data_IF_308756496464
#
_entry.id   IF_308756496464
#
_cell.length_a   1.000
_cell.length_b   1.000
_cell.length_c   1.000
_cell.angle_alpha   90.00
_cell.angle_beta   90.00
_cell.angle_gamma   90.00
#
_symmetry.space_group_name_H-M   'P 1'
#
loop_
_entity.id
_entity.type
_entity.pdbx_description
1 polymer ?
2 non-polymer ?
3 non-polymer ?
#
# COMPACT_ATOMS: atom_id res chain seq x y z
N UNK A 3 8.08 19.85 -10.72
CA UNK A 3 7.73 19.20 -11.98
C UNK A 3 7.09 17.79 -11.78
N UNK A 4 7.58 16.86 -10.90
CA UNK A 4 6.91 15.55 -10.80
C UNK A 4 5.41 15.60 -10.50
N UNK A 5 5.01 16.33 -9.45
CA UNK A 5 3.61 16.50 -9.02
C UNK A 5 2.75 17.20 -10.08
N UNK A 6 3.27 18.29 -10.69
CA UNK A 6 2.61 19.05 -11.76
C UNK A 6 2.34 18.13 -12.96
N UNK A 7 3.34 17.29 -13.34
CA UNK A 7 3.25 16.32 -14.43
C UNK A 7 2.22 15.24 -14.08
N UNK A 8 2.26 14.72 -12.84
CA UNK A 8 1.37 13.65 -12.36
C UNK A 8 -0.08 14.14 -12.40
N UNK A 9 -0.33 15.37 -11.96
CA UNK A 9 -1.67 15.98 -12.00
C UNK A 9 -2.17 16.27 -13.41
N UNK A 10 -1.25 16.65 -14.33
CA UNK A 10 -1.58 16.90 -15.73
C UNK A 10 -2.05 15.58 -16.37
N UNK A 11 -1.32 14.47 -16.12
CA UNK A 11 -1.65 13.14 -16.65
C UNK A 11 -2.99 12.62 -16.04
N UNK A 12 -3.31 12.99 -14.77
CA UNK A 12 -4.57 12.65 -14.13
C UNK A 12 -5.70 13.23 -14.96
N UNK A 13 -5.58 14.52 -15.34
CA UNK A 13 -6.60 15.22 -16.14
C UNK A 13 -6.80 14.51 -17.46
N UNK A 14 -5.69 14.05 -18.06
CA UNK A 14 -5.67 13.32 -19.34
C UNK A 14 -6.35 11.95 -19.23
N UNK A 15 -6.00 11.16 -18.18
CA UNK A 15 -6.60 9.84 -17.93
C UNK A 15 -8.11 10.00 -17.66
N UNK A 16 -8.48 10.93 -16.75
CA UNK A 16 -9.86 11.19 -16.39
C UNK A 16 -10.69 11.52 -17.65
N UNK A 17 -10.21 12.45 -18.48
CA UNK A 17 -10.89 12.84 -19.71
C UNK A 17 -11.04 11.68 -20.68
N UNK A 18 -10.01 10.86 -20.85
CA UNK A 18 -10.12 9.68 -21.70
C UNK A 18 -11.20 8.73 -21.15
N UNK A 19 -11.16 8.43 -19.83
CA UNK A 19 -12.12 7.49 -19.22
C UNK A 19 -13.54 7.94 -19.35
N UNK A 20 -13.80 9.21 -19.02
CA UNK A 20 -15.14 9.80 -19.07
C UNK A 20 -15.65 9.98 -20.49
N UNK A 21 -14.78 10.37 -21.44
CA UNK A 21 -15.19 10.50 -22.84
C UNK A 21 -15.51 9.12 -23.40
N UNK A 22 -14.69 8.10 -23.10
CA UNK A 22 -14.92 6.71 -23.49
C UNK A 22 -16.32 6.26 -23.02
N UNK A 23 -16.71 6.51 -21.73
CA UNK A 23 -18.05 6.17 -21.19
C UNK A 23 -19.16 6.84 -22.00
N UNK A 24 -19.04 8.15 -22.22
CA UNK A 24 -19.99 8.95 -22.97
C UNK A 24 -20.16 8.48 -24.45
N UNK A 25 -19.03 8.28 -25.15
CA UNK A 25 -18.97 7.95 -26.59
C UNK A 25 -19.10 6.48 -26.95
N UNK A 26 -18.59 5.58 -26.10
CA UNK A 26 -18.59 4.15 -26.37
C UNK A 26 -19.50 3.34 -25.44
N UNK A 27 -19.84 3.87 -24.26
CA UNK A 27 -20.66 3.09 -23.30
C UNK A 27 -22.05 3.65 -23.08
N UNK A 28 -22.45 4.61 -23.91
CA UNK A 28 -23.78 5.20 -23.91
C UNK A 28 -24.12 5.98 -22.62
N UNK A 29 -23.11 6.51 -21.89
CA UNK A 29 -23.38 7.21 -20.63
C UNK A 29 -23.96 8.59 -20.78
N UNK A 30 -25.01 8.88 -19.99
CA UNK A 30 -25.68 10.19 -19.96
C UNK A 30 -24.82 11.19 -19.15
N UNK A 31 -24.89 12.52 -19.49
CA UNK A 31 -24.09 13.52 -18.75
C UNK A 31 -24.17 13.47 -17.22
N UNK A 32 -25.39 13.31 -16.68
CA UNK A 32 -25.62 13.27 -15.23
C UNK A 32 -24.72 12.23 -14.54
N UNK A 33 -24.67 11.01 -15.12
CA UNK A 33 -23.81 9.93 -14.62
C UNK A 33 -22.34 10.22 -14.88
N UNK A 34 -21.99 10.87 -16.03
CA UNK A 34 -20.59 11.22 -16.32
C UNK A 34 -20.06 12.18 -15.25
N UNK A 35 -20.84 13.22 -14.90
CA UNK A 35 -20.44 14.18 -13.87
C UNK A 35 -20.34 13.50 -12.48
N UNK A 36 -21.27 12.58 -12.19
CA UNK A 36 -21.27 11.80 -10.96
C UNK A 36 -19.98 10.95 -10.86
N UNK A 37 -19.55 10.35 -11.97
CA UNK A 37 -18.32 9.55 -11.95
C UNK A 37 -17.06 10.41 -11.89
N UNK A 38 -17.10 11.61 -12.46
CA UNK A 38 -15.99 12.57 -12.39
C UNK A 38 -15.76 12.95 -10.92
N UNK A 39 -16.83 13.33 -10.21
CA UNK A 39 -16.81 13.67 -8.79
C UNK A 39 -16.32 12.49 -7.92
N UNK A 40 -16.83 11.25 -8.17
CA UNK A 40 -16.47 10.05 -7.43
C UNK A 40 -14.99 9.77 -7.62
N UNK A 41 -14.49 9.86 -8.86
CA UNK A 41 -13.09 9.66 -9.19
C UNK A 41 -12.22 10.65 -8.43
N UNK A 42 -12.62 11.94 -8.42
CA UNK A 42 -11.88 12.99 -7.71
C UNK A 42 -11.83 12.72 -6.20
N UNK A 43 -13.00 12.40 -5.57
CA UNK A 43 -13.17 12.11 -4.15
C UNK A 43 -12.31 10.94 -3.69
N UNK A 44 -12.27 9.87 -4.47
CA UNK A 44 -11.54 8.64 -4.10
C UNK A 44 -10.07 8.63 -4.49
N UNK A 45 -9.71 9.27 -5.62
CA UNK A 45 -8.34 9.19 -6.18
C UNK A 45 -7.42 10.38 -5.81
N UNK A 46 -8.00 11.52 -5.47
CA UNK A 46 -7.24 12.71 -5.10
C UNK A 46 -7.29 13.03 -3.58
N UNK A 47 -6.29 13.75 -3.11
CA UNK A 47 -6.23 14.16 -1.71
C UNK A 47 -5.17 13.53 -0.83
N UNK A 48 -4.61 12.42 -1.31
CA UNK A 48 -3.55 11.69 -0.62
C UNK A 48 -2.18 12.31 -0.84
N UNK A 49 -1.10 11.58 -0.49
CA UNK A 49 0.26 12.10 -0.68
C UNK A 49 0.83 11.65 -2.03
N UNK A 50 0.22 10.64 -2.65
CA UNK A 50 0.59 10.02 -3.92
C UNK A 50 1.95 9.33 -3.85
N UNK A 51 2.30 8.82 -2.66
CA UNK A 51 3.59 8.15 -2.42
C UNK A 51 3.83 6.99 -3.38
N UNK A 52 2.82 6.13 -3.63
CA UNK A 52 2.95 5.00 -4.55
C UNK A 52 3.13 5.47 -6.00
N UNK A 53 2.29 6.41 -6.43
CA UNK A 53 2.29 6.99 -7.77
C UNK A 53 3.54 7.76 -8.10
N UNK A 54 3.95 8.66 -7.20
CA UNK A 54 5.17 9.44 -7.37
C UNK A 54 6.43 8.58 -7.40
N UNK A 55 6.44 7.40 -6.66
CA UNK A 55 7.57 6.46 -6.66
C UNK A 55 7.83 5.96 -8.07
N UNK A 56 6.77 5.68 -8.87
CA UNK A 56 6.91 5.21 -10.25
C UNK A 56 7.66 6.26 -11.10
N UNK A 57 7.26 7.54 -10.96
CA UNK A 57 7.90 8.66 -11.66
C UNK A 57 9.39 8.75 -11.29
N UNK A 58 9.69 8.77 -9.96
CA UNK A 58 11.06 8.84 -9.40
C UNK A 58 11.98 7.71 -9.89
N UNK A 59 11.46 6.50 -10.05
CA UNK A 59 12.24 5.36 -10.54
C UNK A 59 12.59 5.57 -12.03
N UNK A 60 11.60 5.94 -12.88
CA UNK A 60 11.78 6.19 -14.32
C UNK A 60 12.81 7.32 -14.63
N UNK A 61 12.77 8.45 -13.87
CA UNK A 61 13.66 9.61 -14.02
C UNK A 61 15.12 9.22 -13.76
N UNK A 62 15.31 8.35 -12.74
CA UNK A 62 16.61 7.85 -12.33
C UNK A 62 17.19 6.93 -13.40
N UNK A 63 16.33 6.10 -14.04
CA UNK A 63 16.70 5.17 -15.10
C UNK A 63 16.82 5.87 -16.48
N UNK A 64 17.61 6.94 -16.46
CA UNK A 64 18.08 7.76 -17.55
C UNK A 64 19.62 7.60 -17.45
N UNK A 65 20.03 6.78 -16.43
CA UNK A 65 21.39 6.42 -16.03
C UNK A 65 22.18 7.63 -15.58
N UNK A 76 17.70 10.10 -27.17
CA UNK A 76 16.48 10.36 -27.90
C UNK A 76 15.45 11.10 -27.03
N UNK A 77 15.03 12.28 -27.51
CA UNK A 77 14.08 13.13 -26.82
C UNK A 77 12.67 12.56 -26.77
N UNK A 78 12.31 11.77 -27.80
CA UNK A 78 11.00 11.12 -27.93
C UNK A 78 10.82 9.98 -26.92
N UNK A 79 11.92 9.28 -26.57
CA UNK A 79 11.93 8.18 -25.62
C UNK A 79 11.71 8.66 -24.19
N UNK A 80 12.38 9.76 -23.77
CA UNK A 80 12.29 10.33 -22.43
C UNK A 80 10.85 10.72 -22.07
N UNK A 81 10.22 11.59 -22.88
CA UNK A 81 8.86 12.07 -22.68
C UNK A 81 7.83 10.93 -22.60
N UNK A 82 8.05 9.85 -23.37
CA UNK A 82 7.23 8.64 -23.41
C UNK A 82 7.39 7.87 -22.10
N UNK A 83 8.65 7.61 -21.66
CA UNK A 83 8.95 6.90 -20.40
C UNK A 83 8.30 7.60 -19.20
N UNK A 84 8.47 8.94 -19.10
CA UNK A 84 7.87 9.76 -18.03
C UNK A 84 6.33 9.77 -18.07
N UNK A 85 5.72 9.81 -19.29
CA UNK A 85 4.27 9.77 -19.44
C UNK A 85 3.72 8.39 -18.97
N UNK A 86 4.40 7.29 -19.38
CA UNK A 86 4.11 5.91 -19.04
C UNK A 86 4.21 5.71 -17.52
N UNK A 87 5.24 6.34 -16.88
CA UNK A 87 5.47 6.29 -15.44
C UNK A 87 4.27 6.91 -14.71
N UNK A 88 3.73 8.02 -15.26
CA UNK A 88 2.56 8.72 -14.72
C UNK A 88 1.28 7.89 -14.81
N UNK A 89 1.05 7.19 -15.95
CA UNK A 89 -0.13 6.33 -16.15
C UNK A 89 -0.05 5.13 -15.15
N UNK A 90 1.15 4.55 -14.99
CA UNK A 90 1.42 3.45 -14.05
C UNK A 90 1.19 3.89 -12.61
N UNK A 91 1.64 5.09 -12.29
CA UNK A 91 1.42 5.71 -11.00
C UNK A 91 -0.05 5.88 -10.71
N UNK A 92 -0.84 6.33 -11.71
CA UNK A 92 -2.28 6.47 -11.50
C UNK A 92 -2.96 5.12 -11.42
N UNK A 93 -2.44 4.08 -12.11
CA UNK A 93 -2.96 2.71 -11.97
C UNK A 93 -2.90 2.25 -10.49
N UNK A 94 -1.74 2.47 -9.81
CA UNK A 94 -1.56 2.11 -8.40
C UNK A 94 -2.44 2.98 -7.48
N UNK A 95 -2.51 4.31 -7.75
CA UNK A 95 -3.34 5.22 -6.96
C UNK A 95 -4.82 4.83 -7.06
N UNK A 96 -5.28 4.42 -8.26
CA UNK A 96 -6.66 3.93 -8.47
C UNK A 96 -6.87 2.57 -7.76
N UNK A 97 -5.86 1.69 -7.79
CA UNK A 97 -5.89 0.39 -7.08
C UNK A 97 -6.03 0.62 -5.58
N UNK A 98 -5.27 1.60 -5.02
CA UNK A 98 -5.33 2.03 -3.62
C UNK A 98 -6.73 2.57 -3.31
N UNK A 99 -7.25 3.46 -4.18
CA UNK A 99 -8.60 4.01 -4.08
C UNK A 99 -9.65 2.86 -4.02
N UNK A 100 -9.50 1.84 -4.89
CA UNK A 100 -10.36 0.64 -4.89
C UNK A 100 -10.29 -0.13 -3.52
N UNK A 101 -9.09 -0.33 -2.94
CA UNK A 101 -8.98 -1.01 -1.66
C UNK A 101 -9.63 -0.22 -0.54
N UNK A 102 -9.46 1.12 -0.51
CA UNK A 102 -10.05 1.96 0.53
C UNK A 102 -11.56 1.95 0.50
N UNK A 103 -12.16 1.95 -0.73
CA UNK A 103 -13.63 1.85 -0.91
C UNK A 103 -14.07 0.49 -0.36
N UNK A 104 -13.35 -0.61 -0.71
CA UNK A 104 -13.69 -1.95 -0.23
C UNK A 104 -13.63 -1.97 1.31
N UNK A 105 -12.61 -1.30 1.91
CA UNK A 105 -12.46 -1.18 3.37
C UNK A 105 -13.65 -0.41 3.98
N UNK A 106 -14.12 0.64 3.30
CA UNK A 106 -15.28 1.42 3.76
C UNK A 106 -16.57 0.62 3.80
N UNK A 107 -16.75 -0.37 2.88
CA UNK A 107 -17.93 -1.24 2.82
C UNK A 107 -17.84 -2.22 4.01
N UNK A 108 -16.62 -2.72 4.32
CA UNK A 108 -16.24 -3.66 5.40
C UNK A 108 -16.57 -3.17 6.81
N UNK A 109 -16.90 -1.86 6.98
CA UNK A 109 -17.25 -1.33 8.32
C UNK A 109 -18.56 -0.48 8.36
N UNK A 110 -19.19 -0.21 7.20
CA UNK A 110 -20.46 0.53 7.13
C UNK A 110 -21.62 -0.47 7.29
N UNK A 124 -32.72 -2.10 0.41
CA UNK A 124 -32.60 -1.29 -0.82
C UNK A 124 -31.67 -0.07 -0.65
N UNK A 125 -30.54 -0.26 0.07
CA UNK A 125 -29.58 0.80 0.35
C UNK A 125 -28.69 1.14 -0.86
N UNK A 126 -29.07 2.20 -1.59
CA UNK A 126 -28.39 2.67 -2.80
C UNK A 126 -26.95 3.20 -2.49
N UNK A 127 -26.65 3.63 -1.24
CA UNK A 127 -25.29 4.09 -0.92
C UNK A 127 -24.30 2.92 -0.93
N UNK A 128 -24.70 1.75 -0.35
CA UNK A 128 -23.92 0.52 -0.29
C UNK A 128 -23.79 -0.06 -1.72
N UNK A 129 -24.87 0.02 -2.52
CA UNK A 129 -24.86 -0.43 -3.91
C UNK A 129 -23.86 0.41 -4.68
N UNK A 130 -23.88 1.74 -4.46
CA UNK A 130 -23.00 2.66 -5.17
C UNK A 130 -21.55 2.52 -4.73
N UNK A 131 -21.31 2.13 -3.45
CA UNK A 131 -19.94 1.90 -2.93
C UNK A 131 -19.37 0.65 -3.57
N UNK A 132 -20.17 -0.43 -3.68
CA UNK A 132 -19.71 -1.67 -4.33
C UNK A 132 -19.41 -1.33 -5.81
N UNK A 133 -20.34 -0.60 -6.48
CA UNK A 133 -20.14 -0.20 -7.86
C UNK A 133 -18.85 0.60 -8.04
N UNK A 134 -18.60 1.60 -7.15
CA UNK A 134 -17.35 2.40 -7.10
C UNK A 134 -16.13 1.52 -7.01
N UNK A 135 -16.18 0.51 -6.16
CA UNK A 135 -15.07 -0.41 -5.97
C UNK A 135 -14.71 -1.10 -7.28
N UNK A 136 -15.74 -1.64 -7.96
CA UNK A 136 -15.63 -2.32 -9.24
C UNK A 136 -15.14 -1.40 -10.36
N UNK A 137 -15.68 -0.16 -10.46
CA UNK A 137 -15.24 0.78 -11.48
C UNK A 137 -13.80 1.20 -11.29
N UNK A 138 -13.38 1.49 -10.03
CA UNK A 138 -11.99 1.92 -9.75
C UNK A 138 -10.98 0.89 -10.18
N UNK A 139 -11.28 -0.38 -9.92
CA UNK A 139 -10.43 -1.47 -10.37
C UNK A 139 -10.46 -1.58 -11.92
N UNK A 140 -11.66 -1.62 -12.53
CA UNK A 140 -11.76 -1.72 -13.98
C UNK A 140 -11.03 -0.57 -14.67
N UNK A 141 -11.02 0.64 -14.07
CA UNK A 141 -10.33 1.81 -14.61
C UNK A 141 -8.82 1.63 -14.74
N UNK A 142 -8.19 0.85 -13.84
CA UNK A 142 -6.77 0.55 -13.88
C UNK A 142 -6.51 -0.22 -15.18
N UNK A 143 -7.37 -1.19 -15.52
CA UNK A 143 -7.24 -1.96 -16.76
C UNK A 143 -7.50 -1.07 -17.97
N UNK A 144 -8.60 -0.28 -17.96
CA UNK A 144 -8.99 0.57 -19.09
C UNK A 144 -7.90 1.58 -19.47
N UNK A 145 -7.32 2.30 -18.49
CA UNK A 145 -6.25 3.27 -18.74
C UNK A 145 -4.95 2.59 -19.27
N UNK A 146 -4.61 1.37 -18.77
CA UNK A 146 -3.46 0.59 -19.23
C UNK A 146 -3.65 0.13 -20.67
N UNK A 147 -4.82 -0.48 -20.99
CA UNK A 147 -5.21 -1.00 -22.31
C UNK A 147 -5.20 0.08 -23.38
N UNK A 148 -5.45 1.32 -22.99
CA UNK A 148 -5.46 2.45 -23.90
C UNK A 148 -4.06 3.06 -24.08
N UNK A 149 -3.48 3.61 -22.99
CA UNK A 149 -2.20 4.32 -23.02
C UNK A 149 -1.00 3.46 -23.40
N UNK A 150 -1.07 2.15 -23.14
CA UNK A 150 0.00 1.21 -23.46
C UNK A 150 -0.38 0.22 -24.57
N UNK A 151 -1.49 0.47 -25.31
CA UNK A 151 -2.04 -0.36 -26.40
C UNK A 151 -1.02 -0.99 -27.36
N UNK A 152 -0.01 -0.20 -27.79
CA UNK A 152 1.03 -0.66 -28.72
C UNK A 152 2.36 -1.03 -28.05
N UNK A 153 2.48 -0.85 -26.71
CA UNK A 153 3.71 -1.17 -25.96
C UNK A 153 3.92 -2.68 -25.85
N UNK A 154 5.19 -3.17 -26.04
CA UNK A 154 5.43 -4.62 -25.91
C UNK A 154 5.35 -5.12 -24.46
N UNK A 155 5.45 -4.18 -23.49
CA UNK A 155 5.40 -4.51 -22.07
C UNK A 155 3.96 -4.63 -21.52
N UNK A 156 2.91 -4.28 -22.32
CA UNK A 156 1.51 -4.32 -21.88
C UNK A 156 1.11 -5.65 -21.20
N UNK A 157 1.39 -6.80 -21.85
CA UNK A 157 1.03 -8.11 -21.30
C UNK A 157 1.73 -8.42 -19.96
N UNK A 158 3.05 -8.20 -19.89
CA UNK A 158 3.84 -8.39 -18.67
C UNK A 158 3.39 -7.45 -17.56
N UNK A 159 3.09 -6.18 -17.91
CA UNK A 159 2.63 -5.18 -16.95
C UNK A 159 1.31 -5.60 -16.32
N UNK A 160 0.32 -5.98 -17.17
CA UNK A 160 -1.00 -6.43 -16.74
C UNK A 160 -0.92 -7.65 -15.85
N UNK A 161 -0.06 -8.63 -16.22
CA UNK A 161 0.11 -9.86 -15.47
C UNK A 161 0.74 -9.64 -14.12
N UNK A 162 1.77 -8.78 -14.04
CA UNK A 162 2.44 -8.47 -12.76
C UNK A 162 1.50 -7.67 -11.86
N UNK A 163 0.73 -6.72 -12.44
CA UNK A 163 -0.24 -5.93 -11.70
C UNK A 163 -1.35 -6.83 -11.11
N UNK A 164 -1.95 -7.74 -11.93
CA UNK A 164 -3.01 -8.67 -11.52
C UNK A 164 -2.54 -9.64 -10.46
N UNK A 165 -1.29 -10.11 -10.58
CA UNK A 165 -0.70 -11.01 -9.61
C UNK A 165 -0.51 -10.28 -8.28
N UNK A 166 -0.10 -8.99 -8.32
CA UNK A 166 0.07 -8.15 -7.10
C UNK A 166 -1.29 -7.86 -6.48
N UNK A 167 -2.31 -7.64 -7.31
CA UNK A 167 -3.67 -7.40 -6.82
C UNK A 167 -4.18 -8.64 -6.06
N UNK A 168 -3.98 -9.83 -6.64
CA UNK A 168 -4.35 -11.11 -6.02
C UNK A 168 -3.62 -11.30 -4.70
N UNK A 169 -2.30 -11.06 -4.70
CA UNK A 169 -1.43 -11.12 -3.51
C UNK A 169 -2.03 -10.29 -2.38
N UNK A 170 -2.49 -9.05 -2.71
CA UNK A 170 -3.08 -8.15 -1.71
C UNK A 170 -4.37 -8.71 -1.11
N UNK A 171 -5.23 -9.35 -1.93
CA UNK A 171 -6.50 -9.95 -1.48
C UNK A 171 -6.22 -11.13 -0.59
N UNK A 172 -5.16 -11.89 -0.91
CA UNK A 172 -4.66 -12.99 -0.11
C UNK A 172 -4.17 -12.45 1.25
N UNK A 173 -3.43 -11.35 1.22
CA UNK A 173 -2.94 -10.70 2.43
C UNK A 173 -4.06 -10.22 3.32
N UNK A 174 -5.13 -9.73 2.70
CA UNK A 174 -6.33 -9.30 3.37
C UNK A 174 -7.00 -10.46 4.07
N UNK A 175 -7.00 -11.67 3.45
CA UNK A 175 -7.50 -12.90 4.08
C UNK A 175 -6.66 -13.23 5.34
N UNK A 176 -5.32 -13.21 5.22
CA UNK A 176 -4.42 -13.50 6.35
C UNK A 176 -4.67 -12.55 7.49
N UNK A 177 -4.91 -11.28 7.19
CA UNK A 177 -5.15 -10.21 8.16
C UNK A 177 -6.47 -10.35 8.92
N UNK A 178 -7.56 -10.38 8.19
CA UNK A 178 -8.95 -10.43 8.65
C UNK A 178 -9.24 -11.69 9.47
N UNK A 179 -8.52 -12.78 9.20
CA UNK A 179 -8.74 -14.05 9.88
C UNK A 179 -7.65 -14.42 10.87
N UNK A 180 -6.68 -13.50 11.13
CA UNK A 180 -5.53 -13.69 12.05
C UNK A 180 -5.90 -14.12 13.48
N UNK A 181 -7.01 -13.59 13.99
CA UNK A 181 -7.53 -13.83 15.34
C UNK A 181 -8.51 -15.03 15.38
N UNK A 182 -8.68 -15.71 14.22
CA UNK A 182 -9.57 -16.87 14.01
C UNK A 182 -8.89 -18.07 13.32
N UNK A 183 -9.71 -19.11 13.00
CA UNK A 183 -9.47 -20.33 12.22
C UNK A 183 -10.59 -20.32 11.17
N UNK A 184 -10.26 -19.95 9.90
CA UNK A 184 -11.29 -19.91 8.86
C UNK A 184 -11.51 -21.31 8.28
N UNK A 185 -12.79 -21.80 8.32
CA UNK A 185 -13.23 -23.11 7.83
C UNK A 185 -14.75 -23.12 7.60
N UNK A 198 -8.41 -16.45 19.18
CA UNK A 198 -7.30 -17.39 18.95
C UNK A 198 -5.97 -16.63 18.81
N UNK A 199 -4.91 -16.99 19.63
CA UNK A 199 -3.63 -16.28 19.52
C UNK A 199 -2.48 -17.12 18.92
N UNK A 200 -2.81 -18.31 18.38
CA UNK A 200 -1.85 -19.22 17.72
C UNK A 200 -1.11 -18.56 16.56
N UNK A 201 -1.78 -17.67 15.80
CA UNK A 201 -1.16 -16.99 14.67
C UNK A 201 -0.52 -15.66 15.02
N UNK A 202 -0.46 -15.34 16.34
CA UNK A 202 0.17 -14.12 16.85
C UNK A 202 1.64 -14.35 17.03
N UNK A 203 2.34 -14.48 15.88
CA UNK A 203 3.79 -14.71 15.83
C UNK A 203 4.41 -13.69 14.92
N UNK A 204 5.73 -13.45 15.07
CA UNK A 204 6.48 -12.49 14.26
C UNK A 204 6.54 -12.92 12.77
N UNK A 205 6.72 -14.23 12.52
CA UNK A 205 6.78 -14.80 11.18
C UNK A 205 5.43 -14.61 10.45
N UNK A 206 4.31 -14.80 11.17
CA UNK A 206 2.98 -14.62 10.59
C UNK A 206 2.69 -13.15 10.41
N UNK A 207 3.16 -12.31 11.36
CA UNK A 207 2.99 -10.86 11.25
C UNK A 207 3.65 -10.40 9.94
N UNK A 208 4.87 -10.91 9.65
CA UNK A 208 5.63 -10.62 8.43
C UNK A 208 4.91 -11.14 7.17
N UNK A 209 4.25 -12.32 7.24
CA UNK A 209 3.47 -12.85 6.11
C UNK A 209 2.31 -11.89 5.78
N UNK A 210 1.60 -11.36 6.81
CA UNK A 210 0.51 -10.43 6.64
C UNK A 210 1.03 -9.17 5.98
N UNK A 211 2.12 -8.60 6.54
CA UNK A 211 2.68 -7.34 6.01
C UNK A 211 3.10 -7.48 4.55
N UNK A 212 3.83 -8.56 4.20
CA UNK A 212 4.31 -8.83 2.86
C UNK A 212 3.15 -8.85 1.83
N UNK A 213 2.13 -9.67 2.09
CA UNK A 213 1.02 -9.85 1.16
C UNK A 213 0.03 -8.69 1.15
N UNK A 214 -0.42 -8.26 2.33
CA UNK A 214 -1.41 -7.21 2.47
C UNK A 214 -0.91 -5.82 2.09
N UNK A 215 0.37 -5.50 2.38
CA UNK A 215 0.89 -4.14 2.18
C UNK A 215 2.12 -4.01 1.27
N UNK A 216 3.22 -4.71 1.59
CA UNK A 216 4.52 -4.58 0.94
C UNK A 216 4.52 -4.80 -0.57
N UNK A 217 3.86 -5.86 -1.08
CA UNK A 217 3.80 -6.13 -2.53
C UNK A 217 3.22 -4.96 -3.38
N UNK A 218 2.10 -4.34 -2.96
CA UNK A 218 1.45 -3.27 -3.73
C UNK A 218 1.96 -1.85 -3.39
N UNK A 219 2.37 -1.62 -2.13
CA UNK A 219 2.85 -0.32 -1.67
C UNK A 219 4.32 -0.07 -2.00
N UNK A 220 5.20 -1.09 -1.80
CA UNK A 220 6.64 -0.91 -2.03
C UNK A 220 7.15 -1.61 -3.26
N UNK A 221 6.79 -2.90 -3.49
CA UNK A 221 7.32 -3.62 -4.64
C UNK A 221 6.75 -3.18 -5.97
N UNK A 222 5.41 -3.12 -6.11
CA UNK A 222 4.74 -2.72 -7.36
C UNK A 222 5.20 -1.34 -7.90
N UNK A 223 5.28 -0.22 -7.11
CA UNK A 223 5.75 1.04 -7.71
C UNK A 223 7.15 0.94 -8.28
N UNK A 224 8.06 0.22 -7.58
CA UNK A 224 9.43 0.00 -8.01
C UNK A 224 9.46 -0.80 -9.30
N UNK A 225 8.71 -1.91 -9.38
CA UNK A 225 8.61 -2.80 -10.55
C UNK A 225 8.04 -2.06 -11.76
N UNK A 226 6.97 -1.26 -11.58
CA UNK A 226 6.34 -0.50 -12.67
C UNK A 226 7.29 0.53 -13.27
N UNK A 227 8.07 1.20 -12.42
CA UNK A 227 9.08 2.16 -12.84
C UNK A 227 10.19 1.51 -13.67
N UNK A 228 10.48 0.22 -13.39
CA UNK A 228 11.47 -0.63 -14.08
C UNK A 228 10.90 -1.07 -15.43
N UNK A 229 9.60 -1.47 -15.47
CA UNK A 229 8.92 -1.95 -16.68
C UNK A 229 8.90 -0.87 -17.77
N UNK A 230 8.40 0.34 -17.44
CA UNK A 230 8.28 1.48 -18.36
C UNK A 230 9.64 1.93 -18.91
N UNK A 231 10.71 1.76 -18.10
CA UNK A 231 12.10 2.11 -18.44
C UNK A 231 12.77 1.00 -19.26
N UNK A 232 12.09 -0.17 -19.43
CA UNK A 232 12.57 -1.38 -20.13
C UNK A 232 13.87 -1.90 -19.47
N UNK A 233 13.99 -1.71 -18.14
CA UNK A 233 15.17 -2.05 -17.36
C UNK A 233 14.93 -3.11 -16.27
N UNK A 234 13.85 -3.90 -16.42
CA UNK A 234 13.47 -4.99 -15.52
C UNK A 234 14.56 -6.08 -15.36
N UNK A 235 15.20 -6.64 -16.42
CA UNK A 235 16.19 -7.70 -16.17
C UNK A 235 17.58 -7.23 -15.73
N UNK A 236 17.83 -5.90 -15.72
CA UNK A 236 19.11 -5.28 -15.33
C UNK A 236 19.31 -5.18 -13.81
N UNK A 237 18.29 -5.56 -13.01
CA UNK A 237 18.27 -5.49 -11.54
C UNK A 237 18.14 -6.87 -10.90
N UNK A 238 18.72 -7.04 -9.69
CA UNK A 238 18.59 -8.29 -8.93
C UNK A 238 17.24 -8.16 -8.23
N UNK A 239 16.25 -8.93 -8.70
CA UNK A 239 14.90 -8.92 -8.17
C UNK A 239 14.81 -9.37 -6.73
N UNK A 240 15.66 -10.33 -6.35
CA UNK A 240 15.75 -10.87 -5.00
C UNK A 240 16.02 -9.82 -3.95
N UNK A 241 17.07 -9.00 -4.16
CA UNK A 241 17.44 -7.89 -3.26
C UNK A 241 16.32 -6.81 -3.22
N UNK A 242 15.68 -6.55 -4.39
CA UNK A 242 14.60 -5.57 -4.56
C UNK A 242 13.37 -6.01 -3.76
N UNK A 243 12.95 -7.30 -3.92
CA UNK A 243 11.83 -7.92 -3.21
C UNK A 243 12.08 -7.85 -1.73
N UNK A 244 13.31 -8.19 -1.30
CA UNK A 244 13.77 -8.16 0.09
C UNK A 244 13.70 -6.76 0.66
N UNK A 245 14.10 -5.74 -0.13
CA UNK A 245 14.02 -4.34 0.27
C UNK A 245 12.58 -3.90 0.46
N UNK A 246 11.71 -4.24 -0.50
CA UNK A 246 10.27 -3.91 -0.45
C UNK A 246 9.62 -4.49 0.80
N UNK A 247 9.91 -5.78 1.12
CA UNK A 247 9.41 -6.47 2.30
C UNK A 247 9.89 -5.80 3.59
N UNK A 248 11.18 -5.39 3.64
CA UNK A 248 11.77 -4.73 4.81
C UNK A 248 11.20 -3.34 5.05
N UNK A 249 11.05 -2.54 3.99
CA UNK A 249 10.47 -1.19 4.08
C UNK A 249 9.00 -1.26 4.49
N UNK A 250 8.27 -2.24 3.94
CA UNK A 250 6.88 -2.53 4.29
C UNK A 250 6.74 -2.85 5.76
N UNK A 251 7.62 -3.72 6.27
CA UNK A 251 7.69 -4.12 7.67
C UNK A 251 7.97 -2.89 8.58
N UNK A 252 9.00 -2.08 8.24
CA UNK A 252 9.33 -0.86 8.99
C UNK A 252 8.10 0.06 9.07
N UNK A 253 7.44 0.30 7.94
CA UNK A 253 6.25 1.13 7.86
C UNK A 253 5.09 0.59 8.70
N UNK A 254 4.82 -0.74 8.62
CA UNK A 254 3.70 -1.33 9.36
C UNK A 254 3.90 -1.34 10.88
N UNK A 255 5.14 -1.56 11.35
CA UNK A 255 5.49 -1.57 12.77
C UNK A 255 5.22 -0.18 13.35
N UNK A 256 5.64 0.86 12.60
CA UNK A 256 5.43 2.26 12.95
C UNK A 256 3.93 2.57 12.92
N UNK A 257 3.21 2.07 11.88
CA UNK A 257 1.78 2.28 11.72
C UNK A 257 0.99 1.68 12.88
N UNK A 258 1.39 0.47 13.33
CA UNK A 258 0.79 -0.26 14.46
C UNK A 258 0.98 0.48 15.78
N UNK A 259 2.19 1.01 16.02
CA UNK A 259 2.54 1.75 17.21
C UNK A 259 1.74 3.06 17.25
N UNK A 260 1.67 3.80 16.12
CA UNK A 260 0.93 5.06 15.99
C UNK A 260 -0.57 4.85 16.18
N UNK A 261 -1.11 3.71 15.67
CA UNK A 261 -2.52 3.38 15.79
C UNK A 261 -2.94 3.34 17.27
N UNK A 262 -2.07 2.78 18.12
CA UNK A 262 -2.29 2.61 19.54
C UNK A 262 -1.97 3.86 20.38
N UNK A 263 -0.82 4.52 20.13
CA UNK A 263 -0.35 5.62 20.97
C UNK A 263 -0.55 7.06 20.43
N UNK A 264 -0.60 7.25 19.10
CA UNK A 264 -0.78 8.59 18.53
C UNK A 264 -2.27 9.03 18.65
N UNK A 265 -2.57 10.12 19.41
CA UNK A 265 -3.97 10.59 19.56
C UNK A 265 -4.68 10.94 18.25
N UNK A 266 -6.04 10.76 18.18
CA UNK A 266 -6.77 10.98 16.92
C UNK A 266 -6.53 12.29 16.15
N UNK A 267 -6.33 13.43 16.85
CA UNK A 267 -6.08 14.73 16.19
C UNK A 267 -4.72 14.78 15.45
N UNK A 268 -3.72 14.06 15.99
CA UNK A 268 -2.36 13.93 15.45
C UNK A 268 -2.29 12.80 14.40
N UNK A 269 -2.99 11.67 14.66
CA UNK A 269 -3.02 10.49 13.78
C UNK A 269 -3.87 10.71 12.51
N UNK A 270 -4.97 11.44 12.64
CA UNK A 270 -5.88 11.76 11.54
C UNK A 270 -6.99 10.74 11.34
N UNK A 271 -7.18 9.85 12.34
CA UNK A 271 -8.19 8.78 12.42
C UNK A 271 -8.25 8.25 13.84
N UNK A 272 -9.28 7.45 14.16
CA UNK A 272 -9.38 6.81 15.48
C UNK A 272 -8.75 5.42 15.35
N UNK A 273 -7.74 5.15 16.17
CA UNK A 273 -7.03 3.88 16.22
C UNK A 273 -7.90 2.81 16.85
N UNK A 274 -8.15 1.72 16.11
CA UNK A 274 -9.05 0.64 16.52
C UNK A 274 -8.40 -0.78 16.53
N UNK A 275 -7.06 -0.89 16.40
CA UNK A 275 -6.37 -2.21 16.35
C UNK A 275 -6.66 -3.10 17.56
N UNK A 276 -6.67 -2.52 18.79
CA UNK A 276 -6.93 -3.27 20.02
C UNK A 276 -8.34 -3.86 20.01
N UNK A 277 -9.35 -3.00 19.74
CA UNK A 277 -10.77 -3.32 19.65
C UNK A 277 -11.04 -4.38 18.60
N UNK A 278 -10.35 -4.29 17.45
CA UNK A 278 -10.49 -5.20 16.31
C UNK A 278 -9.67 -6.49 16.48
N UNK A 279 -8.90 -6.59 17.59
CA UNK A 279 -8.04 -7.74 17.91
C UNK A 279 -7.11 -8.04 16.74
N UNK A 280 -6.46 -7.00 16.21
CA UNK A 280 -5.53 -7.14 15.10
C UNK A 280 -4.25 -7.85 15.50
N UNK A 281 -3.62 -8.56 14.54
CA UNK A 281 -2.33 -9.20 14.76
C UNK A 281 -1.31 -8.10 14.52
N UNK A 282 -1.11 -7.22 15.52
CA UNK A 282 -0.21 -6.09 15.40
C UNK A 282 1.19 -6.41 15.93
N UNK A 283 2.19 -5.60 15.53
CA UNK A 283 3.53 -5.77 15.99
C UNK A 283 3.54 -5.67 17.53
N UNK A 284 2.72 -4.76 18.11
CA UNK A 284 2.66 -4.60 19.56
C UNK A 284 2.16 -5.87 20.25
N UNK A 285 1.08 -6.49 19.73
CA UNK A 285 0.50 -7.72 20.26
C UNK A 285 1.47 -8.93 20.21
N UNK A 286 2.15 -9.18 19.07
CA UNK A 286 3.08 -10.30 18.89
C UNK A 286 4.36 -10.13 19.75
N UNK A 287 4.87 -8.88 19.90
CA UNK A 287 6.06 -8.58 20.69
C UNK A 287 5.73 -8.70 22.17
N UNK A 288 4.55 -8.22 22.57
CA UNK A 288 4.08 -8.32 23.95
C UNK A 288 3.96 -9.79 24.38
N UNK A 289 3.37 -10.66 23.52
CA UNK A 289 3.15 -12.05 23.89
C UNK A 289 4.43 -12.86 24.09
N UNK A 290 5.52 -12.47 23.43
CA UNK A 290 6.81 -13.15 23.59
C UNK A 290 7.51 -12.71 24.89
N UNK A 291 7.13 -11.55 25.47
CA UNK A 291 7.83 -11.12 26.69
C UNK A 291 6.94 -11.01 27.95
N UNK A 292 5.62 -11.23 27.84
CA UNK A 292 4.73 -11.16 28.99
C UNK A 292 4.76 -12.44 29.81
N UNK A 293 4.44 -12.31 31.12
CA UNK A 293 4.37 -13.44 32.06
C UNK A 293 3.00 -14.11 31.88
N UNK A 294 2.83 -15.33 32.44
CA UNK A 294 1.58 -16.10 32.36
C UNK A 294 0.34 -15.26 32.75
N UNK A 295 0.42 -14.57 33.92
CA UNK A 295 -0.65 -13.71 34.45
C UNK A 295 -0.91 -12.50 33.55
N UNK A 296 0.15 -11.87 33.00
CA UNK A 296 0.05 -10.74 32.07
C UNK A 296 -0.59 -11.16 30.74
N UNK A 297 -0.25 -12.38 30.23
CA UNK A 297 -0.80 -12.96 28.99
C UNK A 297 -2.29 -13.20 29.23
N UNK A 298 -2.64 -13.75 30.40
CA UNK A 298 -4.02 -14.00 30.81
C UNK A 298 -4.82 -12.69 30.83
N UNK A 299 -4.18 -11.60 31.35
CA UNK A 299 -4.74 -10.25 31.45
C UNK A 299 -4.90 -9.64 30.05
N UNK A 300 -3.93 -9.89 29.15
CA UNK A 300 -3.97 -9.44 27.77
C UNK A 300 -5.12 -10.15 27.02
N UNK A 301 -5.20 -11.50 27.15
CA UNK A 301 -6.24 -12.31 26.51
C UNK A 301 -7.67 -11.95 26.94
N UNK A 302 -7.87 -11.60 28.22
CA UNK A 302 -9.19 -11.25 28.72
C UNK A 302 -9.63 -9.83 28.30
N UNK A 303 -8.68 -8.95 27.91
CA UNK A 303 -8.98 -7.56 27.54
C UNK A 303 -8.82 -7.22 26.05
N UNK A 304 -8.18 -8.08 25.25
CA UNK A 304 -7.99 -7.82 23.82
C UNK A 304 -9.25 -8.11 23.01
N UNK A 305 -9.46 -7.32 21.95
CA UNK A 305 -10.59 -7.45 21.04
C UNK A 305 -11.94 -6.98 21.54
N UNK A 306 -11.95 -6.01 22.48
CA UNK A 306 -13.18 -5.46 23.05
C UNK A 306 -13.26 -3.96 22.84
N UNK A 307 -14.49 -3.49 22.60
CA UNK A 307 -14.78 -2.07 22.42
C UNK A 307 -14.75 -1.28 23.72
N UNK A 308 -14.93 -1.97 24.88
CA UNK A 308 -14.93 -1.36 26.21
C UNK A 308 -13.65 -0.55 26.48
N UNK A 309 -13.83 0.76 26.69
CA UNK A 309 -12.82 1.81 26.94
C UNK A 309 -11.73 1.43 27.95
N UNK A 310 -12.12 0.79 29.07
CA UNK A 310 -11.22 0.35 30.14
C UNK A 310 -10.36 -0.87 29.77
N UNK A 311 -10.91 -1.76 28.93
CA UNK A 311 -10.20 -2.96 28.46
C UNK A 311 -9.12 -2.54 27.45
N UNK A 312 -9.42 -1.55 26.59
CA UNK A 312 -8.48 -0.95 25.61
C UNK A 312 -7.34 -0.26 26.38
N UNK A 313 -7.70 0.50 27.43
CA UNK A 313 -6.75 1.19 28.29
C UNK A 313 -5.86 0.18 29.04
N UNK A 314 -6.44 -0.96 29.49
CA UNK A 314 -5.68 -2.02 30.16
C UNK A 314 -4.61 -2.59 29.21
N UNK A 315 -4.95 -2.77 27.92
CA UNK A 315 -4.03 -3.27 26.88
C UNK A 315 -2.90 -2.24 26.70
N UNK A 316 -3.23 -0.94 26.58
CA UNK A 316 -2.26 0.15 26.46
C UNK A 316 -1.29 0.19 27.65
N UNK A 317 -1.81 -0.03 28.88
CA UNK A 317 -1.06 -0.10 30.14
C UNK A 317 -0.07 -1.27 30.07
N UNK A 318 -0.53 -2.45 29.61
CA UNK A 318 0.29 -3.66 29.46
C UNK A 318 1.45 -3.42 28.49
N UNK A 319 1.19 -2.79 27.31
CA UNK A 319 2.23 -2.46 26.34
C UNK A 319 3.31 -1.53 26.96
N UNK A 320 2.85 -0.47 27.67
CA UNK A 320 3.69 0.50 28.36
C UNK A 320 4.56 -0.16 29.43
N UNK A 321 3.94 -0.97 30.30
CA UNK A 321 4.62 -1.65 31.39
C UNK A 321 5.59 -2.73 30.91
N UNK A 322 5.39 -3.25 29.70
CA UNK A 322 6.28 -4.24 29.10
C UNK A 322 7.46 -3.57 28.38
N UNK A 323 7.54 -2.23 28.39
CA UNK A 323 8.59 -1.44 27.73
C UNK A 323 8.63 -1.73 26.23
N UNK A 324 7.44 -1.78 25.59
CA UNK A 324 7.34 -2.05 24.16
C UNK A 324 7.84 -0.89 23.35
N UNK A 325 7.75 0.36 23.89
CA UNK A 325 8.24 1.57 23.23
C UNK A 325 9.75 1.56 23.10
N UNK A 326 10.43 0.97 24.07
CA UNK A 326 11.87 0.79 24.06
C UNK A 326 12.27 -0.23 23.02
N UNK A 327 11.53 -1.36 22.98
CA UNK A 327 11.72 -2.45 22.01
C UNK A 327 11.41 -1.98 20.58
N UNK A 328 10.45 -1.05 20.42
CA UNK A 328 10.03 -0.46 19.14
C UNK A 328 11.21 0.24 18.45
N UNK A 329 11.94 1.10 19.21
CA UNK A 329 13.11 1.86 18.76
C UNK A 329 14.18 0.93 18.21
N UNK A 330 14.54 -0.13 18.98
CA UNK A 330 15.55 -1.10 18.61
C UNK A 330 15.12 -1.92 17.39
N UNK A 331 13.84 -2.34 17.32
CA UNK A 331 13.34 -3.15 16.20
C UNK A 331 13.47 -2.40 14.87
N UNK A 332 13.03 -1.15 14.88
CA UNK A 332 13.05 -0.24 13.74
C UNK A 332 14.48 0.09 13.30
N UNK A 333 15.39 0.33 14.29
CA UNK A 333 16.77 0.63 14.00
C UNK A 333 17.46 -0.54 13.29
N UNK A 334 17.19 -1.79 13.73
CA UNK A 334 17.75 -3.01 13.15
C UNK A 334 17.25 -3.21 11.72
N UNK A 335 15.96 -2.88 11.47
CA UNK A 335 15.36 -2.97 10.14
C UNK A 335 16.05 -1.91 9.25
N UNK A 336 16.23 -0.68 9.78
CA UNK A 336 16.89 0.43 9.09
C UNK A 336 18.32 0.07 8.64
N UNK A 337 19.07 -0.62 9.52
CA UNK A 337 20.44 -1.09 9.25
C UNK A 337 20.43 -2.07 8.06
N UNK A 338 19.46 -3.01 8.03
CA UNK A 338 19.28 -4.01 6.97
C UNK A 338 18.92 -3.38 5.62
N UNK A 339 18.06 -2.34 5.65
CA UNK A 339 17.63 -1.58 4.47
C UNK A 339 18.85 -0.89 3.86
N UNK A 340 19.55 -0.07 4.67
CA UNK A 340 20.75 0.68 4.29
C UNK A 340 21.82 -0.20 3.64
N UNK A 341 21.93 -1.48 4.08
CA UNK A 341 22.89 -2.46 3.59
C UNK A 341 22.51 -3.06 2.24
N UNK A 342 21.22 -3.41 2.07
CA UNK A 342 20.73 -4.02 0.83
C UNK A 342 20.72 -3.05 -0.36
N UNK A 343 20.54 -1.74 -0.09
CA UNK A 343 20.58 -0.68 -1.12
C UNK A 343 21.99 -0.67 -1.75
N UNK A 344 23.04 -0.90 -0.94
CA UNK A 344 24.42 -0.95 -1.40
C UNK A 344 24.65 -2.10 -2.38
N UNK A 345 24.13 -3.30 -2.06
CA UNK A 345 24.21 -4.50 -2.93
C UNK A 345 23.52 -4.23 -4.29
N UNK A 346 22.39 -3.49 -4.26
CA UNK A 346 21.59 -3.11 -5.43
C UNK A 346 22.33 -2.08 -6.29
N UNK A 347 23.05 -1.13 -5.64
CA UNK A 347 23.83 -0.06 -6.25
C UNK A 347 25.03 -0.61 -7.07
N UNK A 348 25.52 -1.82 -6.73
CA UNK A 348 26.65 -2.49 -7.42
C UNK A 348 26.36 -2.80 -8.90
N UNK A 349 25.09 -3.11 -9.22
CA UNK A 349 24.65 -3.45 -10.58
C UNK A 349 23.63 -2.46 -11.15
N UNK A 350 22.86 -1.81 -10.26
CA UNK A 350 21.82 -0.84 -10.62
C UNK A 350 22.00 0.46 -9.78
N UNK A 351 22.90 1.39 -10.20
CA UNK A 351 23.16 2.58 -9.38
C UNK A 351 22.01 3.58 -9.34
N UNK A 352 21.46 3.97 -10.50
CA UNK A 352 20.35 4.91 -10.60
C UNK A 352 19.12 4.46 -9.83
N UNK A 353 18.81 3.14 -9.90
CA UNK A 353 17.68 2.51 -9.23
C UNK A 353 17.82 2.58 -7.71
N UNK A 354 19.04 2.32 -7.19
CA UNK A 354 19.35 2.37 -5.76
C UNK A 354 19.06 3.75 -5.11
N UNK A 355 19.30 4.86 -5.85
CA UNK A 355 19.02 6.23 -5.40
C UNK A 355 17.50 6.45 -5.31
N UNK A 356 16.71 5.87 -6.25
CA UNK A 356 15.24 5.99 -6.18
C UNK A 356 14.69 5.14 -5.03
N UNK A 357 15.35 3.97 -4.73
CA UNK A 357 14.98 3.10 -3.61
C UNK A 357 15.34 3.82 -2.29
N UNK A 358 16.40 4.68 -2.32
CA UNK A 358 16.90 5.48 -1.19
C UNK A 358 15.89 6.58 -0.82
N UNK A 359 15.33 7.29 -1.84
CA UNK A 359 14.31 8.34 -1.67
C UNK A 359 12.99 7.70 -1.16
N UNK A 360 12.60 6.51 -1.72
CA UNK A 360 11.42 5.76 -1.26
C UNK A 360 11.56 5.44 0.22
N UNK A 361 12.76 5.00 0.64
CA UNK A 361 13.10 4.71 2.02
C UNK A 361 13.01 5.95 2.92
N UNK A 362 13.54 7.08 2.45
CA UNK A 362 13.47 8.36 3.16
C UNK A 362 12.04 8.78 3.46
N UNK A 363 11.09 8.49 2.54
CA UNK A 363 9.66 8.77 2.70
C UNK A 363 9.04 7.93 3.83
N UNK A 364 9.56 6.70 4.05
CA UNK A 364 9.14 5.75 5.08
C UNK A 364 9.81 6.04 6.44
N UNK A 365 11.14 6.26 6.43
CA UNK A 365 11.97 6.52 7.61
C UNK A 365 11.59 7.86 8.31
N UNK A 366 10.94 8.81 7.57
CA UNK A 366 10.46 10.12 8.02
C UNK A 366 9.31 9.98 9.06
X LIG B 1 4.95 3.84 -0.89
X LIG B 1 4.93 4.74 0.61
X LIG B 1 3.72 4.88 1.29
X LIG B 1 3.72 5.64 2.48
X LIG B 1 4.89 6.25 2.93
X LIG B 1 4.72 7.17 4.43
X LIG B 1 3.02 6.76 4.42
X LIG B 1 2.59 5.99 3.41
X LIG B 1 1.18 5.47 3.27
X LIG B 1 0.41 5.96 2.07
X LIG B 1 1.05 6.80 1.24
X LIG B 1 -0.75 5.60 1.90
X LIG B 1 6.10 6.11 2.24
X LIG B 1 6.11 5.35 1.06
X LIG C 1 -1.67 -5.22 10.55
X LIG C 1 -0.34 -5.17 11.13
X LIG C 1 -2.66 -6.20 11.62
X LIG C 1 -2.43 -3.64 10.89
#
# INVERSE_FOLDING_TARGET
GPMPMQMFMQVYDEIQMFLLEELELKFDMDPNRVRYLRKMMDTTCLGGKYNRGLTVIDVAESLLSLSPNNNGEEDDGARRKRVLHDACVCGWMIEFLQAHYLVEDDIMDNSVTRRGKPCWYRHPDVTVQCAINDGLLLKSWTHMMAMHFFADRPFLQDLLCRFNRVDYTTAVGQLYDVTSMFDSNKLDPDVSQPTTTDFAEFTLSNYKRIVKYKTAYYTYLLPLVMGLIVSEALPTVDMGVTEELAMLMGEYFQVQDDVMDCFTPPERLGKVGTDIQDAKCSWLAVTFLAKASSAQVAEFKANYGSGDSEKVATVRRLYEEADLQGDYVAYEAAVAEQVKELIEKLRLCSPGFAASVETLWGKTYKRQK
3N2 CL1 C2 C3 C5 C6 S7 C8 C10 C11 C14 O15 O16 C18 C20
DMS S O C1 C2
#
